data_IF_108745776804
#
_entry.id   IF_108745776804
#
_cell.length_a   1.000
_cell.length_b   1.000
_cell.length_c   1.000
_cell.angle_alpha   90.00
_cell.angle_beta   90.00
_cell.angle_gamma   90.00
#
_symmetry.space_group_name_H-M   'P 1'
#
loop_
_entity.id
_entity.type
_entity.pdbx_description
1 polymer ?
#
# COMPACT_ATOMS: atom_id res chain seq x y z
N UNK A 1 -8.98 -26.67 -30.72
CA UNK A 1 -7.44 -26.82 -30.07
C UNK A 1 -7.60 -26.98 -28.69
N UNK A 2 -7.47 -27.91 -27.87
CA UNK A 2 -7.19 -28.21 -26.65
C UNK A 2 -6.14 -27.04 -25.86
N UNK A 3 -6.54 -26.16 -24.96
CA UNK A 3 -5.25 -25.34 -24.68
C UNK A 3 -4.52 -25.90 -23.93
N UNK A 4 -3.36 -25.43 -24.05
CA UNK A 4 -2.39 -26.32 -22.53
C UNK A 4 -2.81 -25.76 -21.29
N UNK A 5 -2.90 -26.90 -20.88
CA UNK A 5 -3.66 -26.87 -19.33
C UNK A 5 -2.36 -26.96 -18.61
N UNK A 6 -2.19 -25.85 -17.38
CA UNK A 6 -0.91 -25.88 -16.42
C UNK A 6 -1.68 -26.74 -15.18
N UNK A 7 -1.00 -27.55 -14.16
CA UNK A 7 -1.20 -27.35 -12.71
C UNK A 7 -0.41 -26.89 -11.84
N UNK A 8 -1.44 -26.13 -11.04
CA UNK A 8 -0.09 -25.64 -9.50
C UNK A 8 -1.16 -26.08 -8.29
N UNK A 9 -0.82 -26.10 -6.97
CA UNK A 9 -1.52 -25.92 -6.25
C UNK A 9 -2.31 -24.38 -5.69
N UNK A 10 -1.38 -23.56 -5.83
CA UNK A 10 -1.86 -21.91 -5.99
C UNK A 10 -1.88 -21.04 -7.03
N UNK A 11 -2.83 -20.45 -7.45
CA UNK A 11 -2.53 -19.94 -8.65
C UNK A 11 -2.55 -17.98 -8.31
N UNK A 12 -1.57 -17.15 -8.02
CA UNK A 12 -1.63 -16.16 -7.63
C UNK A 12 -2.06 -15.10 -8.94
N UNK A 13 -2.81 -13.87 -8.92
CA UNK A 13 -3.65 -13.41 -9.91
C UNK A 13 -3.21 -12.11 -9.58
N UNK A 14 -2.59 -11.38 -10.04
CA UNK A 14 -1.74 -10.21 -10.22
C UNK A 14 -0.19 -10.15 -9.39
N UNK A 15 0.78 -9.25 -10.05
CA UNK A 15 1.82 -9.10 -9.53
C UNK A 15 2.43 -8.06 -8.76
N UNK A 16 1.45 -7.42 -8.53
CA UNK A 16 1.59 -6.21 -7.50
C UNK A 16 2.56 -6.76 -6.00
N UNK A 17 2.65 -5.86 -5.11
CA UNK A 17 3.17 -6.04 -4.11
C UNK A 17 2.57 -7.35 -2.65
N UNK A 18 1.03 -7.16 -3.20
CA UNK A 18 0.75 -8.65 -2.10
C UNK A 18 0.89 -10.05 -3.26
N UNK A 19 0.82 -10.00 -4.43
CA UNK A 19 1.25 -11.21 -4.84
C UNK A 19 2.64 -11.73 -5.22
N UNK A 20 3.26 -10.51 -5.21
CA UNK A 20 4.75 -11.10 -5.28
C UNK A 20 5.17 -11.47 -4.19
N UNK A 21 5.06 -10.62 -2.77
CA UNK A 21 5.24 -11.28 -1.62
C UNK A 21 4.54 -12.86 -1.25
N UNK A 22 3.60 -13.29 -2.05
CA UNK A 22 2.81 -14.23 -1.62
C UNK A 22 3.83 -15.29 -2.59
N UNK A 23 3.73 -14.78 -3.29
CA UNK A 23 4.43 -15.53 -4.62
C UNK A 23 6.05 -16.28 -3.67
N UNK A 24 6.97 -14.76 -3.49
CA UNK A 24 8.11 -15.40 -2.92
C UNK A 24 7.86 -16.21 -1.70
N UNK A 25 7.26 -15.94 -1.09
CA UNK A 25 6.81 -16.96 0.49
C UNK A 25 6.46 -18.01 0.16
N UNK A 26 5.45 -18.57 -0.48
CA UNK A 26 4.97 -19.51 -0.68
C UNK A 26 6.19 -20.53 -1.77
N UNK A 27 6.93 -20.51 -2.77
CA UNK A 27 7.88 -20.18 -2.64
C UNK A 27 9.06 -20.83 -2.35
N UNK A 28 9.18 -20.07 -1.45
CA UNK A 28 10.19 -20.64 -0.27
C UNK A 28 9.98 -21.91 0.92
N UNK A 29 8.41 -21.60 0.92
CA UNK A 29 8.06 -22.79 1.81
C UNK A 29 8.11 -23.79 0.73
N UNK A 30 8.55 -23.97 -0.52
CA UNK A 30 8.27 -25.23 -1.25
C UNK A 30 6.88 -25.84 -1.73
N UNK A 31 5.94 -24.96 -1.34
CA UNK A 31 4.49 -24.79 -1.94
C UNK A 31 4.34 -24.46 -3.49
N UNK A 32 3.87 -25.52 -4.91
CA UNK A 32 3.73 -25.40 -6.12
C UNK A 32 2.90 -24.44 -6.23
N UNK A 33 3.47 -23.20 -6.69
CA UNK A 33 2.67 -21.61 -6.77
C UNK A 33 3.11 -21.33 -8.29
N UNK A 34 2.43 -20.37 -8.71
CA UNK A 34 2.62 -19.79 -10.17
C UNK A 34 1.84 -18.73 -9.75
N UNK A 35 2.70 -17.36 -10.67
CA UNK A 35 2.14 -15.83 -10.36
C UNK A 35 2.16 -15.44 -12.16
N UNK A 36 1.01 -14.80 -11.73
CA UNK A 36 0.63 -14.22 -13.10
C UNK A 36 0.04 -12.93 -13.03
N UNK A 37 1.00 -12.27 -14.21
CA UNK A 37 0.58 -10.79 -14.95
C UNK A 37 1.42 -10.16 -15.76
N UNK A 38 0.22 -9.06 -16.48
CA UNK A 38 0.62 -9.19 -17.84
C UNK A 38 2.10 -8.14 -17.84
N UNK A 39 2.47 -7.68 -16.71
CA UNK A 39 3.50 -6.98 -16.86
C UNK A 39 4.75 -7.80 -15.86
N UNK A 40 6.02 -7.98 -17.15
CA UNK A 40 7.56 -8.25 -16.69
C UNK A 40 8.28 -7.42 -15.86
N UNK A 41 7.98 -6.18 -16.24
CA UNK A 41 8.25 -5.21 -14.78
C UNK A 41 7.85 -4.36 -14.28
N UNK A 42 7.41 -4.28 -12.51
CA UNK A 42 5.92 -3.63 -12.51
C UNK A 42 6.47 -1.90 -12.69
N UNK A 43 5.06 -1.16 -13.46
CA UNK A 43 5.88 0.06 -14.19
C UNK A 43 5.75 1.20 -12.44
N UNK A 44 5.88 2.37 -13.04
CA UNK A 44 6.03 3.37 -11.71
C UNK A 44 4.52 3.85 -11.57
N UNK A 45 4.39 3.60 -10.29
CA UNK A 45 3.04 3.57 -9.27
C UNK A 45 2.90 4.47 -8.45
N UNK A 46 1.74 5.66 -8.00
CA UNK A 46 2.06 6.60 -6.78
C UNK A 46 1.53 5.85 -5.62
N UNK A 47 2.07 5.51 -5.17
CA UNK A 47 1.86 4.92 -3.48
C UNK A 47 2.45 5.02 -2.45
N UNK A 48 2.18 3.87 -1.03
CA UNK A 48 3.33 4.44 -0.45
C UNK A 48 4.66 4.43 -0.98
N UNK A 49 5.26 5.02 -0.41
CA UNK A 49 6.60 5.29 -1.14
C UNK A 49 7.53 5.37 0.31
N UNK A 50 7.39 5.10 2.09
CA UNK A 50 8.15 5.21 2.99
C UNK A 50 7.51 3.52 3.57
N UNK A 51 8.83 2.53 4.51
CA UNK A 51 8.41 1.95 5.22
C UNK A 51 9.00 2.67 6.82
N UNK A 52 7.73 2.36 7.89
CA UNK A 52 7.88 2.43 9.20
C UNK A 52 8.67 1.18 10.49
N UNK A 53 8.94 1.55 10.99
CA UNK A 53 9.52 -0.04 11.72
C UNK A 53 8.39 -0.94 12.04
N UNK A 54 7.01 -0.17 12.52
CA UNK A 54 5.83 -1.26 12.16
C UNK A 54 5.92 -1.69 11.37
N UNK A 55 5.81 -1.41 9.79
CA UNK A 55 5.78 -2.19 8.59
C UNK A 55 6.93 -3.26 8.38
N UNK A 56 8.61 -2.63 8.97
CA UNK A 56 9.30 -3.39 8.42
C UNK A 56 9.46 -4.26 9.47
N UNK A 57 8.82 -4.68 11.04
CA UNK A 57 8.57 -5.44 11.40
C UNK A 57 7.49 -6.50 11.22
N UNK A 58 6.53 -6.34 10.29
CA UNK A 58 5.89 -7.22 10.07
C UNK A 58 6.50 -7.90 8.16
N UNK A 59 7.00 -7.06 7.84
CA UNK A 59 8.15 -7.58 6.77
C UNK A 59 9.04 -8.34 7.28
N UNK A 60 9.53 -8.42 7.97
CA UNK A 60 10.34 -9.67 9.03
C UNK A 60 9.85 -11.13 8.90
N UNK A 61 8.76 -10.84 9.15
CA UNK A 61 8.14 -11.67 9.57
C UNK A 61 8.10 -13.03 8.18
N UNK A 62 7.82 -11.54 6.93
CA UNK A 62 7.17 -12.74 5.41
C UNK A 62 8.75 -13.20 5.03
N UNK A 63 10.28 -12.75 5.83
CA UNK A 63 11.45 -13.27 5.90
C UNK A 63 11.70 -12.39 4.28
N UNK A 64 10.93 -11.56 4.01
CA UNK A 64 11.75 -10.69 2.52
C UNK A 64 12.42 -9.59 3.02
N UNK A 65 12.57 -8.79 4.29
CA UNK A 65 13.14 -7.75 4.96
C UNK A 65 14.63 -8.15 4.28
N UNK A 66 15.68 -8.51 4.20
CA UNK A 66 16.64 -8.31 4.14
C UNK A 66 17.18 -8.28 2.57
N UNK A 67 16.03 -8.94 1.72
CA UNK A 67 16.28 -8.29 0.40
C UNK A 67 15.49 -6.93 0.09
N UNK A 68 14.63 -6.46 1.28
CA UNK A 68 14.12 -5.20 0.60
C UNK A 68 14.74 -4.19 1.36
N UNK A 69 15.06 -4.19 2.28
CA UNK A 69 15.75 -3.02 3.53
C UNK A 69 16.95 -2.21 2.31
N UNK A 70 18.43 -2.84 2.06
CA UNK A 70 19.12 -2.47 1.38
C UNK A 70 18.70 -1.91 0.14
N UNK A 71 17.72 -1.76 -0.46
CA UNK A 71 17.46 -1.29 -1.36
C UNK A 71 16.55 0.23 -1.09
N UNK A 72 16.28 0.47 0.47
CA UNK A 72 15.90 1.47 0.76
C UNK A 72 16.71 2.67 1.07
N UNK A 73 15.91 4.24 0.58
CA UNK A 73 16.88 5.10 1.43
C UNK A 73 16.41 5.77 2.59
N UNK A 74 17.68 5.53 3.27
CA UNK A 74 17.79 5.62 4.42
C UNK A 74 18.98 6.71 4.54
N UNK A 75 18.42 8.55 5.32
CA UNK A 75 19.56 9.14 5.58
C UNK A 75 19.85 9.12 6.65
N UNK A 76 20.63 8.71 7.58
CA UNK A 76 21.54 8.77 9.35
C UNK A 76 22.66 10.19 8.79
N UNK A 77 22.07 10.58 7.46
CA UNK A 77 24.03 11.66 7.08
C UNK A 77 23.48 12.94 7.52
N UNK A 78 21.99 13.51 7.77
CA UNK A 78 21.51 14.53 7.68
C UNK A 78 22.34 14.86 9.02
N UNK A 79 22.74 16.29 9.50
CA UNK A 79 22.89 17.06 11.26
C UNK A 79 22.46 16.14 12.23
N UNK A 80 21.28 16.00 12.42
CA UNK A 80 20.15 15.62 13.50
C UNK A 80 20.25 13.65 13.83
N UNK A 81 20.35 13.50 12.17
CA UNK A 81 19.80 11.86 12.10
C UNK A 81 18.69 11.35 12.59
N UNK A 82 17.23 12.55 12.84
CA UNK A 82 16.33 12.35 13.50
C UNK A 82 15.03 12.50 12.74
N UNK A 83 14.12 12.11 12.95
CA UNK A 83 12.80 12.23 12.21
C UNK A 83 12.17 13.23 13.06
N UNK A 84 11.86 14.44 12.59
CA UNK A 84 11.19 15.78 13.43
C UNK A 84 9.52 15.50 13.36
N UNK A 85 8.81 15.84 14.06
CA UNK A 85 7.72 15.84 14.41
C UNK A 85 7.21 17.66 14.64
N UNK A 86 6.63 18.52 13.62
CA UNK A 86 6.16 19.94 13.93
C UNK A 86 4.62 19.74 14.33
N UNK A 87 4.20 21.13 14.59
CA UNK A 87 3.06 21.60 14.61
C UNK A 87 3.18 23.32 14.61
N UNK A 88 2.26 23.72 14.05
CA UNK A 88 3.03 25.42 13.95
C UNK A 88 4.04 25.87 13.89
N UNK A 89 4.45 25.45 12.84
CA UNK A 89 6.33 25.57 12.82
C UNK A 89 6.67 25.11 13.95
N UNK A 90 6.17 24.75 15.08
CA UNK A 90 7.34 24.23 16.39
C UNK A 90 7.68 22.58 16.27
N UNK A 91 8.89 22.33 16.15
CA UNK A 91 9.97 21.43 16.71
C UNK A 91 8.89 20.78 17.98
N UNK A 92 7.84 19.69 18.29
CA UNK A 92 7.48 19.59 19.09
C UNK A 92 8.36 17.43 19.59
N UNK A 93 9.06 17.11 18.64
CA UNK A 93 9.50 15.67 18.99
C UNK A 93 10.49 15.79 17.94
N UNK A 94 11.46 15.11 18.36
CA UNK A 94 12.62 13.99 17.52
C UNK A 94 12.68 12.72 17.59
N UNK A 95 12.57 12.06 16.78
CA UNK A 95 12.29 10.48 17.03
C UNK A 95 13.18 9.36 16.37
N UNK A 96 14.43 9.19 16.90
CA UNK A 96 15.39 8.08 16.32
C UNK A 96 14.65 7.42 15.95
N UNK A 97 15.06 6.53 14.79
CA UNK A 97 14.49 5.58 13.61
C UNK A 97 14.51 5.80 12.37
N UNK A 98 14.44 4.62 11.71
CA UNK A 98 14.37 4.75 10.70
C UNK A 98 13.02 5.33 9.39
N UNK A 99 13.06 5.83 8.89
CA UNK A 99 12.21 6.36 7.46
C UNK A 99 12.81 5.66 6.28
N UNK A 100 12.49 4.39 5.65
CA UNK A 100 13.09 3.78 4.52
C UNK A 100 12.04 4.16 3.82
N UNK A 101 12.35 5.46 3.17
CA UNK A 101 12.18 5.23 1.43
C UNK A 101 11.95 4.47 0.43
N UNK A 102 11.56 4.30 -0.27
CA UNK A 102 11.40 3.68 -1.40
C UNK A 102 10.39 3.47 -2.31
N UNK A 103 10.14 4.10 -3.72
CA UNK A 103 9.75 4.10 -4.70
C UNK A 103 8.51 2.71 -5.07
N UNK A 104 7.29 2.85 -4.98
CA UNK A 104 6.75 1.54 -5.33
C UNK A 104 6.89 0.90 -6.26
N UNK A 105 7.22 0.99 -7.03
CA UNK A 105 7.73 0.20 -8.09
C UNK A 105 9.22 -0.20 -8.31
N UNK A 106 9.78 0.03 -7.66
CA UNK A 106 11.07 -0.27 -6.56
C UNK A 106 10.58 -1.24 -5.76
N UNK A 107 10.18 -1.09 -5.41
CA UNK A 107 9.92 -2.27 -3.95
C UNK A 107 9.21 -3.42 -4.46
N UNK A 108 8.02 -3.37 -5.51
CA UNK A 108 7.69 -4.18 -5.96
C UNK A 108 8.71 -4.89 -7.43
N UNK A 109 9.05 -4.41 -7.82
CA UNK A 109 10.15 -4.85 -8.37
C UNK A 109 11.26 -5.77 -7.44
N UNK A 110 11.86 -5.36 -6.62
CA UNK A 110 12.61 -6.10 -5.77
C UNK A 110 11.75 -7.27 -5.26
N UNK A 111 10.71 -7.21 -4.99
CA UNK A 111 9.80 -8.43 -4.49
C UNK A 111 9.73 -9.62 -4.91
N UNK A 112 9.65 -9.03 -6.24
CA UNK A 112 9.67 -9.84 -7.75
C UNK A 112 11.01 -10.88 -8.12
N UNK A 113 11.95 -10.19 -7.69
CA UNK A 113 13.55 -10.23 -7.78
C UNK A 113 13.42 -11.36 -6.88
N UNK A 114 12.96 -11.15 -5.67
CA UNK A 114 12.94 -12.23 -4.04
C UNK A 114 12.13 -13.53 -4.58
N UNK A 115 11.39 -13.56 -5.69
CA UNK A 115 10.96 -14.93 -5.94
C UNK A 115 11.78 -15.87 -6.59
N UNK A 116 11.76 -17.46 -5.51
CA UNK A 116 12.67 -18.37 -6.07
C UNK A 116 12.06 -18.79 -7.53
N UNK A 117 13.18 -19.30 -8.74
CA UNK A 117 13.53 -19.94 -9.67
C UNK A 117 11.91 -20.85 -9.53
N UNK A 118 11.88 -21.43 -8.60
CA UNK A 118 10.59 -22.93 -8.50
C UNK A 118 9.19 -22.36 -8.75
N UNK A 119 9.12 -21.19 -8.68
CA UNK A 119 7.54 -20.45 -8.84
C UNK A 119 7.60 -19.64 -10.48
N UNK A 120 6.93 -20.11 -11.16
CA UNK A 120 6.75 -19.65 -12.50
C UNK A 120 6.44 -18.38 -12.67
N UNK A 121 6.53 -17.43 -13.16
CA UNK A 121 6.20 -15.67 -13.47
C UNK A 121 5.76 -16.04 -14.70
N UNK A 122 4.30 -16.27 -15.28
CA UNK A 122 3.73 -16.01 -16.34
C UNK A 122 3.23 -14.93 -17.07
N UNK A 123 3.95 -14.09 -17.95
CA UNK A 123 3.63 -12.96 -18.28
C UNK A 123 2.23 -12.82 -19.17
N UNK A 124 1.29 -12.90 -18.95
CA UNK A 124 -0.57 -13.03 -19.29
C UNK A 124 -0.96 -12.09 -18.33
N UNK A 125 -2.19 -11.51 -19.19
CA UNK A 125 -3.60 -11.19 -18.27
C UNK A 125 -4.43 -12.48 -18.14
N UNK A 126 -5.29 -12.61 -16.97
CA UNK A 126 -5.85 -13.13 -16.55
C UNK A 126 -7.35 -13.22 -17.12
N UNK A 127 -8.27 -13.54 -18.00
CA UNK A 127 -9.25 -13.10 -18.63
C UNK A 127 -10.29 -13.49 -17.93
N UNK A 128 -10.64 -14.78 -17.37
CA UNK A 128 -11.37 -15.33 -16.72
C UNK A 128 -11.33 -16.43 -15.56
N UNK A 129 -12.46 -16.64 -15.13
CA UNK A 129 -12.19 -17.71 -13.89
C UNK A 129 -13.26 -18.39 -13.82
N UNK A 130 -13.13 -19.88 -13.27
CA UNK A 130 -14.39 -20.94 -13.36
C UNK A 130 -13.88 -21.80 -12.08
N UNK A 131 -14.78 -21.56 -10.73
CA UNK A 131 -14.95 -21.74 -9.76
C UNK A 131 -15.19 -23.71 -9.94
N UNK A 132 -14.40 -24.73 -9.45
CA UNK A 132 -14.93 -26.09 -9.42
C UNK A 132 -14.96 -26.40 -8.03
N UNK A 133 -15.41 -27.64 -7.48
CA UNK A 133 -15.67 -28.10 -6.51
C UNK A 133 -14.22 -28.86 -5.91
N UNK A 134 -13.28 -29.09 -6.95
CA UNK A 134 -11.77 -29.58 -6.29
C UNK A 134 -10.47 -28.57 -6.79
N UNK A 135 -11.02 -27.75 -7.91
CA UNK A 135 -9.93 -26.90 -9.05
C UNK A 135 -10.62 -26.24 -9.14
N UNK A 136 -9.97 -25.12 -9.11
CA UNK A 136 -10.31 -23.37 -9.99
C UNK A 136 -9.56 -23.43 -11.48
N UNK A 137 -9.95 -22.83 -12.49
CA UNK A 137 -9.38 -22.63 -14.12
C UNK A 137 -9.56 -21.11 -14.24
N UNK A 138 -8.22 -20.83 -14.72
CA UNK A 138 -7.75 -19.83 -14.53
C UNK A 138 -7.55 -19.51 -16.25
N UNK A 139 -8.45 -18.92 -16.87
CA UNK A 139 -8.07 -18.21 -18.61
C UNK A 139 -7.03 -17.34 -18.75
N UNK A 140 -5.98 -17.45 -19.21
CA UNK A 140 -5.33 -16.44 -19.74
C UNK A 140 -5.50 -15.82 -20.98
N UNK A 141 -4.89 -14.43 -21.44
CA UNK A 141 -5.04 -13.99 -22.38
C UNK A 141 -4.48 -14.57 -23.85
N UNK A 142 -3.55 -15.07 -23.40
CA UNK A 142 -2.75 -15.81 -24.43
C UNK A 142 -2.78 -17.66 -24.69
N UNK A 143 -4.35 -17.87 -24.39
CA UNK A 143 -4.91 -19.16 -24.71
C UNK A 143 -4.65 -20.45 -23.85
N UNK A 144 -3.80 -19.68 -22.58
CA UNK A 144 -3.48 -21.07 -21.73
C UNK A 144 -4.34 -21.05 -20.62
N UNK A 145 -4.82 -22.13 -19.85
CA UNK A 145 -6.14 -22.71 -18.99
C UNK A 145 -5.13 -23.51 -17.70
N UNK A 146 -4.75 -22.37 -16.76
CA UNK A 146 -4.10 -22.52 -15.20
C UNK A 146 -5.45 -23.19 -14.56
N UNK A 147 -4.97 -25.14 -13.95
CA UNK A 147 -5.51 -25.12 -12.92
C UNK A 147 -5.52 -25.64 -11.50
N UNK A 148 -5.37 -24.55 -10.50
CA UNK A 148 -5.28 -24.37 -9.14
C UNK A 148 -5.91 -24.93 -8.25
N UNK A 149 -6.17 -25.17 -7.05
CA UNK A 149 -6.49 -25.41 -6.04
C UNK A 149 -7.01 -24.50 -4.96
N UNK A 150 -6.15 -23.42 -5.48
CA UNK A 150 -6.74 -22.44 -4.77
C UNK A 150 -6.26 -21.24 -5.77
N UNK A 151 -7.05 -19.77 -5.68
CA UNK A 151 -6.52 -18.86 -6.52
C UNK A 151 -6.31 -17.40 -5.55
N UNK A 152 -5.22 -17.03 -5.53
CA UNK A 152 -5.16 -16.05 -4.93
C UNK A 152 -5.45 -14.49 -5.79
N UNK A 153 -6.01 -13.43 -5.29
CA UNK A 153 -6.57 -12.70 -5.68
C UNK A 153 -5.66 -11.28 -5.41
N UNK A 154 -4.64 -10.78 -6.01
CA UNK A 154 -3.91 -9.97 -5.30
C UNK A 154 -3.73 -9.28 -6.60
N UNK A 155 -4.85 -8.42 -7.34
CA UNK A 155 -5.12 -7.62 -8.24
C UNK A 155 -5.09 -6.42 -7.84
N UNK A 156 -5.27 -5.77 -6.86
CA UNK A 156 -5.37 -4.31 -6.24
C UNK A 156 -6.38 -3.89 -6.42
N UNK A 157 -6.93 -2.77 -7.24
CA UNK A 157 -8.07 -1.97 -7.50
C UNK A 157 -8.83 -2.57 -8.73
N UNK A 158 -8.10 -3.44 -9.53
CA UNK A 158 -8.93 -4.51 -10.73
C UNK A 158 -10.16 -5.02 -10.29
N UNK A 159 -11.28 -4.90 -10.79
CA UNK A 159 -12.62 -5.43 -10.43
C UNK A 159 -13.37 -6.28 -11.14
N UNK A 160 -12.44 -6.73 -12.46
CA UNK A 160 -12.76 -7.17 -13.76
C UNK A 160 -13.39 -9.00 -13.62
N UNK A 161 -11.99 -9.41 -12.50
CA UNK A 161 -12.31 -10.76 -12.14
C UNK A 161 -13.00 -10.94 -11.02
N UNK A 162 -13.31 -10.11 -9.89
CA UNK A 162 -14.10 -9.90 -9.26
C UNK A 162 -15.30 -10.09 -9.25
N UNK A 163 -15.42 -8.96 -9.97
CA UNK A 163 -17.11 -9.15 -10.67
C UNK A 163 -17.81 -10.64 -11.48
N UNK A 164 -16.65 -10.98 -12.18
CA UNK A 164 -17.01 -12.38 -12.75
C UNK A 164 -17.27 -13.43 -11.40
N UNK A 165 -16.84 -13.24 -10.47
CA UNK A 165 -17.02 -14.58 -9.22
C UNK A 165 -17.85 -13.90 -8.64
N UNK A 166 -18.72 -12.68 -8.80
CA UNK A 166 -20.03 -12.18 -7.62
C UNK A 166 -18.88 -11.81 -6.57
N UNK A 167 -17.82 -11.03 -6.54
CA UNK A 167 -16.96 -10.59 -5.39
C UNK A 167 -17.80 -8.84 -6.03
N UNK A 168 -18.60 -8.28 -4.82
CA UNK A 168 -18.50 -6.74 -5.13
C UNK A 168 -17.65 -5.52 -4.42
N UNK A 169 -17.58 -4.77 -5.20
CA UNK A 169 -16.94 -3.81 -4.64
C UNK A 169 -17.84 -2.59 -3.63
N UNK A 170 -17.85 -2.72 -2.37
CA UNK A 170 -18.82 -1.64 -1.70
C UNK A 170 -17.65 -0.82 -0.78
N UNK A 171 -18.05 0.44 -1.57
CA UNK A 171 -17.31 1.61 -1.50
C UNK A 171 -18.08 2.25 0.00
N UNK A 172 -17.10 2.59 0.81
CA UNK A 172 -17.90 3.11 2.39
C UNK A 172 -17.51 4.40 2.25
N UNK A 173 -16.78 4.95 2.06
CA UNK A 173 -15.86 6.62 1.74
C UNK A 173 -15.73 6.94 0.12
N UNK A 174 -16.09 7.77 -0.47
CA UNK A 174 -15.70 7.43 -2.01
C UNK A 174 -14.68 9.26 -1.78
N UNK A 175 -13.65 9.09 -1.99
CA UNK A 175 -12.41 10.27 -2.08
C UNK A 175 -12.32 10.54 -0.79
N UNK A 176 -11.82 9.31 0.18
CA UNK A 176 -11.84 9.74 1.97
C UNK A 176 -10.67 10.60 1.84
N UNK A 177 -9.67 10.45 0.94
CA UNK A 177 -8.45 11.33 1.43
C UNK A 177 -7.90 11.59 -0.58
N UNK A 178 -7.25 12.97 -0.21
CA UNK A 178 -6.31 12.62 -1.65
C UNK A 178 -5.27 13.10 -1.19
N UNK A 179 -3.92 12.53 -2.22
CA UNK A 179 -2.63 12.53 -1.60
C UNK A 179 -1.97 13.47 -2.75
N UNK A 180 -1.39 14.51 -2.59
CA UNK A 180 -0.54 14.82 -3.58
C UNK A 180 1.03 14.94 -2.95
N UNK A 181 1.72 14.20 -3.96
CA UNK A 181 3.46 13.75 -3.59
C UNK A 181 4.29 14.88 -4.84
N UNK A 182 5.11 14.89 -4.55
CA UNK A 182 6.29 15.92 -5.36
C UNK A 182 7.54 15.71 -4.42
N UNK A 183 8.80 16.17 -5.20
CA UNK A 183 10.05 16.43 -4.22
C UNK A 183 10.37 17.33 -4.49
N UNK A 184 10.88 17.66 -2.70
CA UNK A 184 11.65 19.39 -3.05
C UNK A 184 12.95 19.08 -2.64
N UNK A 185 13.60 20.15 -2.50
CA UNK A 185 15.10 20.81 -2.43
C UNK A 185 14.89 22.20 -1.48
N UNK A 186 15.66 22.26 -1.01
CA UNK A 186 16.10 23.89 -0.28
C UNK A 186 16.38 24.64 -1.21
N UNK A 187 15.61 25.91 -1.41
CA UNK A 187 15.93 26.83 -2.78
C UNK A 187 17.11 27.42 -2.65
N UNK A 188 18.06 27.26 -1.76
CA UNK A 188 19.51 28.05 -1.41
C UNK A 188 19.96 26.81 -1.73
N UNK A 189 21.94 26.60 -1.75
CA UNK A 189 22.78 25.35 -1.43
C UNK A 189 22.53 25.39 0.38
N UNK A 190 22.50 23.89 0.40
CA UNK A 190 22.30 23.35 1.48
C UNK A 190 21.68 21.93 1.20
N UNK A 191 21.29 21.33 2.49
CA UNK A 191 20.58 20.60 3.05
C UNK A 191 19.47 20.69 3.92
N UNK A 192 18.29 20.18 4.25
CA UNK A 192 17.23 20.30 5.43
C UNK A 192 18.41 19.62 6.78
N UNK A 193 17.92 20.11 8.05
CA UNK A 193 18.59 19.86 9.09
C UNK A 193 18.06 18.86 9.63
N UNK A 194 16.68 18.13 9.06
CA UNK A 194 16.53 16.81 9.45
C UNK A 194 16.42 15.31 8.60
N UNK A 195 16.81 14.47 8.82
CA UNK A 195 16.58 13.32 8.27
C UNK A 195 15.21 13.39 7.45
N UNK A 196 13.80 13.43 8.57
CA UNK A 196 12.45 13.41 7.61
C UNK A 196 12.46 14.24 8.56
N UNK A 197 11.11 14.97 8.28
CA UNK A 197 9.67 15.62 8.77
C UNK A 197 8.66 15.27 8.69
N UNK A 198 7.36 15.04 9.95
CA UNK A 198 6.35 15.00 9.61
C UNK A 198 5.25 16.39 10.52
N UNK A 199 4.60 17.29 9.55
CA UNK A 199 4.58 18.75 10.05
C UNK A 199 2.64 18.39 9.84
N UNK A 200 2.40 18.64 11.13
CA UNK A 200 0.98 18.92 11.15
C UNK A 200 -0.01 19.82 10.87
N UNK A 201 -1.22 20.17 10.81
CA UNK A 201 -2.13 21.20 10.10
C UNK A 201 -2.19 22.58 11.47
N UNK A 202 -1.97 23.91 10.38
CA UNK A 202 -1.99 24.60 11.52
C UNK A 202 -3.39 25.17 11.88
N UNK A 203 -4.51 24.73 10.99
CA UNK A 203 -5.60 25.34 10.87
C UNK A 203 -6.59 24.14 10.38
N UNK A 204 -8.01 24.33 11.12
CA UNK A 204 -8.85 22.61 10.56
C UNK A 204 -9.83 23.20 9.45
N UNK A 205 -9.45 24.56 8.94
CA UNK A 205 -9.54 24.72 7.76
C UNK A 205 -8.97 24.60 6.61
N UNK A 206 -8.04 23.97 6.93
CA UNK A 206 -6.64 23.52 6.27
C UNK A 206 -7.21 22.75 5.26
N UNK A 207 -8.06 21.66 6.28
CA UNK A 207 -8.43 19.78 5.99
C UNK A 207 -7.18 19.69 5.16
N UNK A 208 -6.44 19.41 6.28
CA UNK A 208 -5.04 18.15 5.79
C UNK A 208 -5.18 17.68 6.95
N UNK A 209 -4.32 16.12 6.76
CA UNK A 209 -4.43 15.48 7.56
C UNK A 209 -2.61 15.90 8.40
N UNK A 210 -1.33 15.55 7.49
CA UNK A 210 -0.09 16.20 7.07
C UNK A 210 0.92 16.08 6.05
N UNK A 211 1.85 16.94 6.28
CA UNK A 211 2.99 16.46 5.38
C UNK A 211 3.89 15.48 6.18
N UNK A 212 4.00 14.56 5.15
CA UNK A 212 5.34 13.91 5.50
C UNK A 212 6.42 14.48 4.29
N UNK A 213 7.40 14.33 5.18
CA UNK A 213 8.83 14.98 4.22
C UNK A 213 10.15 13.72 4.52
N UNK A 214 10.75 13.12 3.63
CA UNK A 214 11.53 11.89 3.55
C UNK A 214 12.37 11.81 2.53
N UNK A 215 13.78 11.42 2.76
CA UNK A 215 14.41 10.78 1.78
C UNK A 215 13.85 9.82 1.01
N UNK A 216 14.20 10.36 -0.65
CA UNK A 216 14.17 8.90 -1.84
C UNK A 216 15.33 9.26 -2.57
N UNK A 217 15.80 8.19 -3.02
CA UNK A 217 17.25 8.26 -4.03
C UNK A 217 17.96 9.22 -3.47
N UNK A 218 17.68 10.57 -4.31
CA UNK A 218 18.58 11.53 -4.79
C UNK A 218 17.84 12.91 -3.80
N UNK A 219 16.51 12.48 -3.51
CA UNK A 219 15.41 13.49 -3.43
C UNK A 219 15.00 13.70 -1.56
N UNK A 220 13.63 14.95 -1.47
CA UNK A 220 13.19 14.40 -0.86
C UNK A 220 12.08 14.46 -1.25
N UNK A 221 11.30 12.94 -0.54
CA UNK A 221 9.95 13.29 -1.35
C UNK A 221 8.69 14.06 -0.34
N UNK A 222 8.02 14.97 -0.45
CA UNK A 222 6.59 15.55 0.22
C UNK A 222 5.76 14.86 -0.15
N UNK A 223 4.78 14.05 0.79
CA UNK A 223 3.50 13.22 0.56
C UNK A 223 2.96 14.02 1.77
N UNK A 224 1.84 14.90 0.63
CA UNK A 224 0.90 15.90 1.30
C UNK A 224 -0.71 15.41 1.37
N UNK A 225 -1.53 15.00 2.63
CA UNK A 225 -2.09 14.29 2.54
C UNK A 225 -3.69 15.08 3.36
N UNK A 226 -4.23 15.42 1.98
CA UNK A 226 -5.81 16.19 2.54
C UNK A 226 -6.79 15.40 2.37
N UNK A 227 -8.21 16.45 2.77
CA UNK A 227 -9.64 16.14 3.10
C UNK A 227 -10.43 17.12 2.24
N UNK A 228 -10.11 16.83 0.64
CA UNK A 228 -10.75 17.69 -0.03
C UNK A 228 -11.66 17.00 -1.23
N UNK A 229 -12.07 17.77 -1.68
CA UNK A 229 -12.77 16.69 -2.99
C UNK A 229 -12.20 16.91 -4.59
N UNK A 230 -12.28 16.73 -5.72
CA UNK A 230 -11.54 16.51 -6.36
C UNK A 230 -11.53 18.21 -7.48
N UNK A 231 -12.52 18.00 -6.86
CA UNK A 231 -13.03 19.76 -7.77
C UNK A 231 -12.58 20.73 -7.17
N UNK A 232 -11.61 20.68 -5.95
CA UNK A 232 -11.44 21.96 -4.91
C UNK A 232 -10.21 22.47 -5.75
N UNK A 233 -10.55 23.93 -5.85
CA UNK A 233 -9.79 25.06 -6.71
C UNK A 233 -7.75 24.66 -6.11
N UNK A 234 -7.64 24.85 -5.19
CA UNK A 234 -6.84 24.53 -4.63
C UNK A 234 -5.85 23.17 -5.09
N UNK A 235 -6.60 22.30 -5.67
CA UNK A 235 -5.45 21.22 -6.17
C UNK A 235 -5.60 21.78 -7.70
N UNK A 236 -5.90 22.85 -8.20
CA UNK A 236 -5.29 23.23 -9.56
C UNK A 236 -3.95 24.56 -9.24
N UNK A 237 -4.31 25.38 -7.79
CA UNK A 237 -3.37 26.24 -7.37
C UNK A 237 -2.04 25.34 -7.08
N UNK A 238 -1.95 24.46 -6.56
CA UNK A 238 -0.89 23.89 -5.98
C UNK A 238 0.13 22.93 -7.14
N UNK A 239 -0.76 22.68 -8.44
CA UNK A 239 0.17 22.54 -9.59
C UNK A 239 0.54 23.78 -10.17
N UNK A 240 0.09 24.49 -10.05
CA UNK A 240 0.67 26.09 -10.63
C UNK A 240 1.44 27.03 -10.12
N UNK A 241 1.60 27.34 -8.86
CA UNK A 241 2.23 27.67 -8.30
C UNK A 241 2.21 26.76 -6.70
N UNK A 242 3.21 25.94 -6.60
CA UNK A 242 3.23 24.40 -5.31
C UNK A 242 3.81 25.55 -4.01
N UNK A 243 4.82 26.12 -4.30
CA UNK A 243 6.12 26.56 -3.03
C UNK A 243 4.48 27.87 -2.67
N UNK A 244 3.87 28.77 -3.01
CA UNK A 244 2.96 29.42 -2.84
C UNK A 244 2.02 29.22 -2.01
N UNK A 245 1.50 27.98 -2.65
CA UNK A 245 0.56 27.26 -2.24
C UNK A 245 0.42 26.45 -0.71
N UNK A 246 2.05 25.32 -0.66
CA UNK A 246 2.14 25.00 0.48
C UNK A 246 2.31 26.08 1.33
N UNK A 247 2.92 27.16 1.39
CA UNK A 247 3.38 28.34 2.07
C UNK A 247 2.09 28.85 2.89
N UNK A 248 0.94 29.10 2.39
CA UNK A 248 -0.48 29.36 2.24
C UNK A 248 -1.07 28.64 3.07
N UNK A 249 -0.88 27.30 2.87
CA UNK A 249 -1.59 26.03 3.84
C UNK A 249 -1.05 25.99 5.08
N UNK A 250 0.83 25.89 5.00
CA UNK A 250 1.39 25.88 6.44
C UNK A 250 2.23 27.43 6.03
N UNK A 251 1.58 28.16 6.61
CA UNK A 251 2.33 29.45 7.24
C UNK A 251 3.78 29.31 7.61
N UNK A 252 4.09 28.56 8.73
CA UNK A 252 5.10 28.65 9.47
C UNK A 252 6.35 27.11 9.11
N UNK A 253 5.64 26.59 7.98
CA UNK A 253 6.62 25.60 7.62
C UNK A 253 7.81 25.77 7.45
N UNK A 254 7.94 26.96 6.93
CA UNK A 254 9.47 28.08 6.85
C UNK A 254 10.07 27.85 7.30
N UNK A 255 9.84 27.90 8.45
CA UNK A 255 10.59 28.47 9.64
C UNK A 255 11.51 27.05 10.35
N UNK A 256 11.57 25.96 9.34
CA UNK A 256 11.77 24.03 9.79
C UNK A 256 12.54 24.32 8.31
N UNK A 257 11.77 24.71 7.22
CA UNK A 257 12.41 24.10 5.82
C UNK A 257 13.62 25.17 4.93
N UNK A 258 12.78 26.38 5.40
CA UNK A 258 13.80 27.45 4.97
C UNK A 258 12.84 27.76 3.50
N UNK A 259 13.21 28.43 2.76
CA UNK A 259 12.58 28.49 1.49
C UNK A 259 12.93 27.22 0.52
N UNK A 260 11.62 26.72 0.14
CA UNK A 260 12.15 25.23 -1.19
C UNK A 260 11.85 25.94 -2.26
N UNK A 261 12.17 24.44 -3.31
CA UNK A 261 11.87 24.41 -4.34
C UNK A 261 11.08 23.23 -4.70
N UNK A 262 10.18 23.28 -5.12
CA UNK A 262 9.16 21.86 -5.88
C UNK A 262 10.10 21.60 -7.23
N UNK A 263 10.33 20.10 -6.96
CA UNK A 263 11.01 19.47 -8.56
C UNK A 263 10.04 18.70 -9.11
N UNK A 264 10.15 19.06 -10.29
CA UNK A 264 9.53 17.98 -11.12
C UNK A 264 7.69 18.38 -11.02
N UNK A 265 6.66 17.41 -11.26
CA UNK A 265 5.41 17.70 -11.16
C UNK A 265 4.62 16.96 -9.77
N UNK A 266 3.79 17.62 -9.56
CA UNK A 266 3.07 17.08 -8.41
C UNK A 266 2.13 16.13 -8.81
N UNK A 267 2.03 14.97 -8.35
CA UNK A 267 1.16 14.12 -8.39
C UNK A 267 0.29 13.90 -7.54
N UNK A 268 -1.44 13.62 -8.28
CA UNK A 268 -2.31 14.01 -7.39
C UNK A 268 -3.12 12.36 -7.63
N UNK A 269 -3.63 11.91 -6.55
CA UNK A 269 -4.11 10.50 -6.21
C UNK A 269 -5.43 10.42 -5.13
N UNK A 270 -6.55 10.52 -5.61
CA UNK A 270 -7.90 10.15 -4.63
C UNK A 270 -7.36 9.00 -3.86
N UNK A 271 -8.31 8.88 -2.95
CA UNK A 271 -8.39 7.08 -2.59
C UNK A 271 -9.69 7.28 -1.85
N UNK A 272 -10.40 6.07 -2.37
CA UNK A 272 -11.48 5.67 -1.96
C UNK A 272 -11.29 4.53 -0.86
N UNK A 273 -11.92 4.70 0.11
CA UNK A 273 -12.24 3.26 0.95
C UNK A 273 -13.17 2.49 0.33
N UNK A 274 -12.46 1.00 0.19
CA UNK A 274 -14.13 0.43 -0.15
C UNK A 274 -13.74 -0.84 0.81
N UNK A 275 -14.68 -2.21 0.58
CA UNK A 275 -14.45 -3.38 1.51
C UNK A 275 -15.46 -4.36 0.29
N UNK A 276 -14.76 -5.55 -0.15
CA UNK A 276 -15.56 -6.55 -0.99
C UNK A 276 -16.30 -7.12 -0.42
N UNK A 277 -17.65 -7.48 -0.83
CA UNK A 277 -18.54 -8.26 -0.33
C UNK A 277 -18.24 -9.83 -1.38
N UNK A 278 -18.88 -10.35 -0.63
CA UNK A 278 -19.17 -12.08 -1.39
C UNK A 278 -17.71 -12.62 -1.42
N UNK A 279 -16.76 -12.59 -1.08
CA UNK A 279 -15.55 -13.00 -0.85
C UNK A 279 -15.06 -14.20 -0.50
N UNK A 280 -16.06 -15.00 0.73
CA UNK A 280 -16.34 -15.74 1.38
C UNK A 280 -16.33 -16.96 0.65
N UNK A 281 -15.82 -17.38 -0.25
CA UNK A 281 -16.59 -18.16 -1.71
C UNK A 281 -15.29 -19.68 -1.49
N UNK A 282 -16.06 -20.62 -1.87
CA UNK A 282 -14.63 -22.00 -2.20
C UNK A 282 -13.57 -21.49 -3.46
N UNK A 283 -12.23 -21.70 -3.14
CA UNK A 283 -11.17 -22.13 -3.74
C UNK A 283 -10.57 -20.55 -4.22
N UNK A 284 -10.94 -19.60 -3.63
CA UNK A 284 -10.86 -17.72 -4.13
C UNK A 284 -10.75 -17.56 -2.39
N UNK A 285 -9.12 -16.81 -2.71
CA UNK A 285 -9.04 -15.63 -1.47
C UNK A 285 -8.67 -14.31 -2.03
N UNK A 286 -8.85 -13.21 -1.28
CA UNK A 286 -8.62 -11.88 -1.74
C UNK A 286 -7.48 -11.51 -0.60
N UNK A 287 -6.90 -10.69 -0.99
CA UNK A 287 -5.31 -10.01 -0.33
C UNK A 287 -5.47 -8.51 -0.67
N UNK A 288 -4.77 -7.65 0.39
CA UNK A 288 -4.43 -6.54 -0.09
C UNK A 288 -5.67 -5.49 -0.16
N UNK A 289 -5.51 -4.97 -1.84
CA UNK A 289 -6.74 -4.08 -2.53
C UNK A 289 -7.47 -4.58 -2.67
N UNK A 290 -7.46 -5.80 -3.21
CA UNK A 290 -8.32 -7.00 -3.84
C UNK A 290 -9.71 -7.06 -2.86
N UNK A 291 -9.17 -6.92 -1.08
CA UNK A 291 -10.25 -6.96 -0.39
C UNK A 291 -11.01 -6.15 0.36
N UNK A 292 -10.25 -5.04 0.44
CA UNK A 292 -10.02 -3.54 0.84
C UNK A 292 -8.88 -2.53 1.13
N UNK A 293 -9.38 -1.47 0.78
CA UNK A 293 -8.91 -0.39 0.53
C UNK A 293 -8.49 -0.05 1.75
N UNK A 294 -6.71 0.19 2.17
CA UNK A 294 -6.96 0.95 3.02
C UNK A 294 -6.67 2.99 3.04
N UNK A 295 -6.21 4.00 3.81
CA UNK A 295 -6.32 5.86 3.70
C UNK A 295 -4.86 5.61 3.89
N UNK A 296 -4.43 6.47 2.82
CA UNK A 296 -2.94 6.56 2.66
C UNK A 296 -2.40 7.24 4.13
N UNK A 297 -3.21 8.07 4.57
CA UNK A 297 -3.42 9.58 5.31
C UNK A 297 -3.29 8.71 6.67
N UNK A 298 -3.80 7.25 6.47
CA UNK A 298 -3.07 6.49 7.62
C UNK A 298 -1.70 5.65 7.95
N UNK A 299 -1.78 5.82 7.03
CA UNK A 299 -0.44 4.99 6.88
C UNK A 299 -0.15 3.27 6.98
N UNK A 300 -1.20 2.74 6.62
CA UNK A 300 -1.40 1.33 7.10
C UNK A 300 -1.72 0.14 6.04
N UNK A 301 -1.72 1.16 5.11
CA UNK A 301 -2.23 0.06 3.30
C UNK A 301 -0.97 -1.63 3.33
N UNK A 302 0.53 -0.57 3.59
CA UNK A 302 2.06 -1.46 3.12
C UNK A 302 1.58 -2.92 4.63
N UNK A 303 1.36 -1.80 6.06
CA UNK A 303 1.34 -3.32 6.76
C UNK A 303 0.28 -4.28 6.41
N UNK A 304 -0.82 -3.43 6.05
CA UNK A 304 -2.05 -4.53 5.77
C UNK A 304 -1.96 -5.41 4.91
N UNK A 305 -0.88 -5.37 3.62
CA UNK A 305 -0.83 -6.15 2.48
C UNK A 305 0.53 -7.11 3.27
N UNK A 306 1.40 -6.69 4.02
CA UNK A 306 2.20 -7.94 4.47
C UNK A 306 1.70 -8.46 5.62
N UNK A 307 0.60 -8.37 5.84
CA UNK A 307 0.00 -9.21 7.31
C UNK A 307 -1.10 -9.74 7.00
N UNK A 308 -1.61 -9.31 5.69
CA UNK A 308 -2.47 -10.37 4.61
C UNK A 308 -1.91 -11.11 3.80
N UNK A 309 -0.69 -10.98 3.69
CA UNK A 309 0.13 -11.92 2.75
C UNK A 309 0.83 -13.19 3.61
N UNK A 310 1.60 -12.49 5.05
CA UNK A 310 1.88 -13.35 6.26
C UNK A 310 1.09 -14.15 6.64
N UNK A 311 -0.31 -14.36 7.09
CA UNK A 311 -1.00 -14.57 8.11
C UNK A 311 -1.80 -16.12 6.76
N UNK A 312 -1.93 -15.51 5.39
CA UNK A 312 -2.14 -16.27 4.14
C UNK A 312 -0.90 -17.34 4.03
N UNK A 313 0.35 -17.06 3.91
CA UNK A 313 0.87 -17.92 3.58
C UNK A 313 1.86 -18.68 4.44
N UNK A 314 2.00 -18.00 5.46
CA UNK A 314 2.83 -19.08 6.99
C UNK A 314 1.32 -19.73 7.79
N UNK A 315 0.29 -19.36 7.81
CA UNK A 315 -0.73 -20.33 8.72
C UNK A 315 -1.52 -21.20 7.83
N UNK A 316 -2.73 -19.75 6.68
CA UNK A 316 -3.82 -20.89 6.20
C UNK A 316 -3.28 -21.77 5.11
N UNK A 317 -2.61 -21.28 4.18
CA UNK A 317 -2.15 -22.25 2.90
C UNK A 317 -1.67 -23.43 3.21
N UNK A 318 -0.84 -23.71 3.89
CA UNK A 318 -0.01 -25.03 4.44
C UNK A 318 -1.09 -25.88 4.87
N UNK A 319 -2.10 -25.51 5.91
CA UNK A 319 -3.14 -26.22 6.29
C UNK A 319 -4.27 -26.58 5.56
N UNK A 320 -4.66 -25.85 4.90
CA UNK A 320 -5.72 -25.97 3.45
C UNK A 320 -4.87 -27.17 2.47
N UNK A 321 -3.94 -27.32 2.49
CA UNK A 321 -3.25 -27.91 1.69
C UNK A 321 -3.12 -29.24 1.92
N UNK A 322 -2.72 -29.72 3.17
CA UNK A 322 -2.67 -30.35 3.85
C UNK A 322 -4.18 -30.81 4.01
N UNK A 323 -5.18 -31.22 3.19
CA UNK A 323 -6.63 -31.51 3.30
C UNK A 323 -7.25 -31.72 2.05
N UNK A 324 -7.65 -32.15 1.36
CA UNK A 324 -8.47 -32.29 0.12
C UNK A 324 -9.60 -30.72 0.10
N UNK A 325 -9.91 -30.45 -1.09
CA UNK A 325 -11.24 -29.78 -1.43
C UNK A 325 -10.69 -28.20 -0.87
N UNK A 326 -11.23 -27.38 -1.35
CA UNK A 326 -10.99 -25.86 -0.94
C UNK A 326 -12.06 -25.06 -0.84
N UNK A 327 -12.74 -25.61 0.59
CA UNK A 327 -14.48 -25.19 0.72
C UNK A 327 -14.34 -23.80 1.33
N UNK A 328 -15.60 -22.80 0.96
CA UNK A 328 -15.70 -21.59 1.59
C UNK A 328 -15.30 -21.94 2.87
N UNK A 329 -15.44 -22.57 4.19
CA UNK A 329 -15.23 -22.87 5.61
C UNK A 329 -13.47 -22.35 5.17
N UNK A 330 -13.02 -23.35 4.80
CA UNK A 330 -11.59 -23.06 4.71
C UNK A 330 -10.93 -21.46 4.30
N UNK A 331 -11.78 -21.05 3.80
CA UNK A 331 -11.15 -19.85 3.26
C UNK A 331 -11.87 -18.40 4.32
N UNK A 332 -13.20 -18.89 4.47
CA UNK A 332 -13.65 -17.70 5.72
C UNK A 332 -12.40 -17.86 6.98
N UNK A 333 -11.96 -18.58 7.88
CA UNK A 333 -10.67 -18.60 8.42
C UNK A 333 -9.69 -17.72 8.09
N UNK A 334 -9.50 -17.01 7.01
CA UNK A 334 -8.43 -16.35 6.61
C UNK A 334 -8.96 -15.16 6.66
N UNK A 335 -10.46 -14.90 6.88
CA UNK A 335 -10.74 -13.64 7.22
C UNK A 335 -11.42 -13.50 8.37
N UNK A 336 -11.74 -14.70 9.16
CA UNK A 336 -11.67 -14.88 10.67
C UNK A 336 -10.50 -14.76 11.56
N UNK A 337 -9.42 -14.92 10.39
CA UNK A 337 -8.02 -14.88 11.42
C UNK A 337 -7.56 -13.29 12.49
N UNK A 338 -7.56 -13.64 13.56
CA UNK A 338 -7.66 -12.43 15.00
C UNK A 338 -6.78 -11.41 14.72
N UNK A 339 -5.42 -11.61 13.86
CA UNK A 339 -4.66 -11.07 13.89
C UNK A 339 -4.98 -10.02 12.43
N UNK A 340 -5.20 -10.82 11.84
CA UNK A 340 -6.01 -10.46 9.92
C UNK A 340 -7.08 -9.01 10.54
N UNK A 341 -8.13 -9.67 11.13
CA UNK A 341 -9.37 -9.27 11.16
C UNK A 341 -8.97 -7.79 11.77
N UNK A 342 -7.89 -8.25 13.19
CA UNK A 342 -7.90 -6.79 14.30
C UNK A 342 -7.45 -5.52 13.37
N UNK A 343 -6.06 -6.38 12.71
CA UNK A 343 -5.50 -5.33 11.91
C UNK A 343 -6.42 -4.14 10.88
N UNK A 344 -7.22 -5.29 10.26
CA UNK A 344 -7.85 -4.24 9.20
C UNK A 344 -9.10 -3.45 9.93
N UNK A 345 -9.69 -3.70 11.27
CA UNK A 345 -10.57 -2.87 11.54
C UNK A 345 -9.65 -1.54 12.54
N UNK A 346 -8.12 -2.34 12.93
CA UNK A 346 -8.07 -0.74 13.56
C UNK A 346 -7.17 0.01 12.52
N UNK A 347 -7.25 -0.13 11.26
CA UNK A 347 -6.68 0.39 9.83
C UNK A 347 -7.97 1.32 9.74
N UNK A 348 -8.89 0.88 9.66
CA UNK A 348 -10.17 1.58 9.23
C UNK A 348 -10.74 2.75 10.12
N UNK A 349 -10.95 2.24 11.55
CA UNK A 349 -10.86 3.42 12.50
C UNK A 349 -10.18 4.00 12.66
N UNK A 350 -8.59 3.67 12.62
CA UNK A 350 -7.75 4.75 12.61
C UNK A 350 -8.15 6.01 11.42
N UNK A 351 -8.11 5.69 9.86
CA UNK A 351 -8.76 6.16 8.61
C UNK A 351 -9.81 7.00 8.77
N UNK A 352 -10.83 6.58 10.14
CA UNK A 352 -11.97 7.58 10.01
C UNK A 352 -11.69 8.73 10.89
N UNK A 353 -11.17 7.99 12.24
CA UNK A 353 -10.40 9.14 13.04
C UNK A 353 -9.66 10.36 12.89
N UNK A 354 -8.42 9.72 12.04
CA UNK A 354 -7.39 11.03 11.42
C UNK A 354 -8.47 11.77 10.77
N UNK A 355 -9.21 11.64 9.90
CA UNK A 355 -10.39 12.21 8.50
C UNK A 355 -10.87 13.06 9.83
N UNK A 356 -11.53 13.04 10.96
CA UNK A 356 -12.71 13.47 11.79
C UNK A 356 -11.57 14.78 12.32
N UNK A 357 -10.78 13.95 13.12
CA UNK A 357 -9.20 14.92 13.64
C UNK A 357 -8.90 16.10 12.65
N UNK A 358 -8.62 15.94 11.47
CA UNK A 358 -8.56 17.10 10.80
C UNK A 358 -9.41 17.99 10.34
N UNK A 359 -10.56 17.58 10.46
CA UNK A 359 -11.46 18.75 9.47
C UNK A 359 -13.04 18.72 10.45
N UNK A 360 -12.86 18.25 11.46
CA UNK A 360 -14.27 18.31 12.39
C UNK A 360 -13.93 19.16 13.49
N UNK A 361 -15.20 20.21 13.55
CA UNK A 361 -14.83 21.42 14.87
C UNK A 361 -15.95 20.59 15.64
N UNK A 362 -15.14 20.95 17.17
CA UNK A 362 -15.53 20.62 18.41
C UNK A 362 -14.78 20.64 19.56
N UNK A 363 -15.47 20.39 20.10
CA UNK A 363 -14.57 20.40 21.71
C UNK A 363 -13.54 19.31 22.17
N UNK A 364 -14.16 18.34 21.91
CA UNK A 364 -13.69 16.80 21.67
C UNK A 364 -12.37 16.60 20.95
N UNK A 365 -12.74 17.11 19.74
CA UNK A 365 -11.56 17.05 18.50
C UNK A 365 -10.31 17.88 18.52
N UNK A 366 -10.84 19.33 19.29
CA UNK A 366 -9.42 20.18 19.66
C UNK A 366 -8.58 19.98 20.60
N UNK A 367 -9.54 18.97 21.76
CA UNK A 367 -8.85 18.98 22.78
C UNK A 367 -7.73 17.55 22.44
N UNK A 368 -8.24 16.89 21.57
CA UNK A 368 -7.38 15.53 20.90
C UNK A 368 -5.93 16.27 20.06
N UNK A 369 -6.16 17.29 19.53
CA UNK A 369 -5.35 17.86 18.43
C UNK A 369 -3.99 18.94 19.25
N UNK A 370 -4.93 19.03 20.69
CA UNK A 370 -3.35 20.03 21.99
C UNK A 370 -3.04 18.94 22.33
#
# INVERSE_FOLDING_TARGET
>A
MRGITTDTDVAIIGGGLAGSTAAAMLGRAGVRAMLIDPHPIYPPDLRCEKLEEGQVSILRKTGLADAILPTTTFDGSTRDGKAWVARLGRLIDKRPGGQYGILYDDLVNTMRAAIPPSVPFTIAKATGITVGDDRQEVLLSNGTNISARLIVLAQGLNVALRDQVGVERIVTSPCHSITAAFDIKPAHAGAFDFAALTYYPERTADRMAYLTLFPIRTSMRANLMVYRTMDDPWLRDIRRDPERSLFALMPNLRRLTGDIEVVGPIKIRPADLYVSKGHRQAGIVLVGDAFATSCPAAGTGIGKVFNDVERLCNIHIPNWLASPGMVADKIAQFYDDPVKHGYDEAAAAFAYQLRSMSIEEGFNWNLQRN
#
